data_IF_162825027146
#
_entry.id   IF_162825027146
#
_cell.length_a   1.000
_cell.length_b   1.000
_cell.length_c   1.000
_cell.angle_alpha   90.00
_cell.angle_beta   90.00
_cell.angle_gamma   90.00
#
_symmetry.space_group_name_H-M   'P 1'
#
loop_
_entity.id
_entity.type
_entity.pdbx_description
1 polymer ?
#
# COMPACT_ATOMS: atom_id res chain seq x y z
N UNK A 1 -2.07 -15.69 16.10
CA UNK A 1 -0.53 -15.48 15.89
C UNK A 1 -0.77 -16.25 14.06
N UNK A 2 -0.54 -15.63 13.14
CA UNK A 2 -0.42 -16.86 11.79
C UNK A 2 1.02 -17.42 12.55
N UNK A 3 0.11 -18.64 12.00
CA UNK A 3 1.68 -19.89 12.20
C UNK A 3 2.81 -19.84 11.23
N UNK A 4 3.27 -18.80 10.57
CA UNK A 4 4.34 -18.98 9.71
C UNK A 4 5.82 -18.80 10.62
N UNK A 5 6.47 -18.85 9.82
CA UNK A 5 7.84 -18.81 10.10
C UNK A 5 7.96 -17.27 10.19
N UNK A 6 8.92 -16.44 10.96
CA UNK A 6 9.33 -15.26 10.91
C UNK A 6 9.33 -14.29 9.78
N UNK A 7 10.48 -14.82 8.66
CA UNK A 7 10.97 -14.58 7.70
C UNK A 7 9.36 -14.28 6.84
N UNK A 8 8.43 -15.39 6.60
CA UNK A 8 7.60 -15.26 6.20
C UNK A 8 6.42 -14.37 6.42
N UNK A 9 6.12 -13.92 7.72
CA UNK A 9 5.42 -13.15 8.30
C UNK A 9 5.86 -11.93 7.42
N UNK A 10 7.22 -11.46 8.18
CA UNK A 10 7.58 -10.05 7.56
C UNK A 10 7.77 -9.73 6.25
N UNK A 11 7.77 -11.06 5.29
CA UNK A 11 7.56 -10.54 3.78
C UNK A 11 5.91 -10.20 3.58
N UNK A 12 5.30 -11.14 3.82
CA UNK A 12 3.86 -11.18 3.91
C UNK A 12 3.36 -9.41 3.91
N UNK A 13 3.73 -9.41 5.53
CA UNK A 13 3.20 -7.64 5.95
C UNK A 13 3.63 -6.51 5.30
N UNK A 14 5.32 -6.73 4.33
CA UNK A 14 5.92 -5.25 3.98
C UNK A 14 5.66 -5.76 1.98
N UNK A 15 4.95 -6.60 1.83
CA UNK A 15 4.97 -6.92 0.48
C UNK A 15 4.35 -5.73 -0.27
N UNK A 16 4.57 -5.78 -1.57
CA UNK A 16 4.10 -4.57 -2.80
C UNK A 16 2.98 -5.40 -3.15
N UNK A 17 2.09 -4.54 -3.00
CA UNK A 17 0.61 -4.28 -4.03
C UNK A 17 0.47 -3.73 -5.50
N UNK A 18 0.40 -4.17 -6.29
CA UNK A 18 -0.07 -3.62 -7.53
C UNK A 18 -1.97 -3.30 -7.31
N UNK A 19 -2.48 -1.78 -7.61
CA UNK A 19 -3.57 -1.54 -7.58
C UNK A 19 -4.23 -0.89 -9.08
N UNK A 20 -5.50 -1.24 -9.41
CA UNK A 20 -5.42 -1.31 -10.80
C UNK A 20 -6.61 -0.39 -10.56
N UNK A 21 -6.38 1.65 -10.85
CA UNK A 21 -7.80 2.54 -10.95
C UNK A 21 -8.00 2.70 -12.22
N UNK A 22 -9.35 2.61 -12.25
CA UNK A 22 -10.19 3.06 -13.82
C UNK A 22 -10.35 4.91 -13.76
N UNK A 23 -10.16 5.20 -14.68
CA UNK A 23 -10.16 6.95 -14.44
C UNK A 23 -11.01 7.29 -15.52
N UNK A 24 -11.59 6.57 -15.97
CA UNK A 24 -13.12 6.89 -17.02
C UNK A 24 -14.34 7.27 -16.01
N UNK A 25 -14.73 9.19 -16.20
CA UNK A 25 -15.44 9.64 -15.84
C UNK A 25 -15.31 9.88 -14.43
N UNK A 26 -14.08 9.52 -14.16
CA UNK A 26 -13.67 10.60 -12.34
C UNK A 26 -13.06 11.86 -12.80
N UNK A 27 -13.40 12.20 -11.62
CA UNK A 27 -12.29 13.91 -11.53
C UNK A 27 -11.08 13.35 -11.12
N UNK A 28 -10.00 14.05 -11.87
CA UNK A 28 -8.71 13.62 -12.11
C UNK A 28 -7.62 13.77 -10.26
N UNK A 29 -8.95 14.89 -9.22
CA UNK A 29 -8.24 15.17 -7.96
C UNK A 29 -8.46 14.06 -7.23
N UNK A 30 -9.55 13.44 -7.08
CA UNK A 30 -10.38 12.16 -6.09
C UNK A 30 -9.40 10.92 -7.04
N UNK A 31 -8.97 10.83 -8.03
CA UNK A 31 -7.87 9.77 -8.15
C UNK A 31 -6.33 9.78 -7.77
N UNK A 32 -6.01 11.27 -8.02
CA UNK A 32 -4.90 11.45 -7.42
C UNK A 32 -4.61 11.43 -5.63
N UNK A 33 -5.92 12.39 -5.09
CA UNK A 33 -6.10 11.89 -3.80
C UNK A 33 -5.91 10.30 -3.41
N UNK A 34 -6.69 9.45 -3.98
CA UNK A 34 -6.74 7.85 -3.43
C UNK A 34 -4.88 7.32 -3.97
N UNK A 35 -4.77 7.63 -5.34
CA UNK A 35 -3.01 7.24 -5.35
C UNK A 35 -2.30 7.67 -4.90
N UNK A 36 -2.30 9.23 -3.85
CA UNK A 36 -1.33 9.46 -3.02
C UNK A 36 -1.00 8.64 -1.97
N UNK A 37 -2.74 8.03 -1.11
CA UNK A 37 -2.28 7.89 0.22
C UNK A 37 -1.93 6.20 -0.18
N UNK A 38 -1.99 5.38 -1.05
CA UNK A 38 -1.73 4.05 -1.66
C UNK A 38 -0.22 4.11 -1.92
N UNK A 39 0.53 4.92 -2.92
CA UNK A 39 2.05 5.42 -3.00
C UNK A 39 2.53 5.73 -1.78
N UNK A 40 2.28 6.34 -0.97
CA UNK A 40 2.23 6.63 0.85
C UNK A 40 2.65 5.27 1.60
N UNK A 41 1.66 4.37 1.09
CA UNK A 41 1.86 2.88 2.33
C UNK A 41 0.90 3.75 3.21
N UNK A 42 -0.06 5.19 3.67
CA UNK A 42 -0.32 5.43 4.40
C UNK A 42 -1.99 4.48 4.83
N UNK A 43 -2.44 4.00 3.95
CA UNK A 43 -3.55 2.96 3.97
C UNK A 43 -2.75 1.80 4.69
N UNK A 44 -1.51 1.43 5.27
CA UNK A 44 -1.61 -0.16 5.74
C UNK A 44 -1.45 0.36 7.45
N UNK A 45 -1.87 -0.40 8.15
CA UNK A 45 -1.92 0.29 9.31
C UNK A 45 -0.20 0.20 10.45
N UNK A 46 0.55 -0.47 9.60
CA UNK A 46 1.91 -0.71 9.92
C UNK A 46 2.78 0.50 9.00
N UNK A 47 2.38 1.65 8.88
CA UNK A 47 2.93 2.78 8.17
C UNK A 47 3.77 3.31 9.10
N UNK A 48 4.77 3.51 8.75
CA UNK A 48 5.90 4.58 9.42
C UNK A 48 6.81 5.62 7.77
N UNK A 49 7.15 6.76 8.30
CA UNK A 49 7.85 7.18 7.87
C UNK A 49 9.08 7.30 7.30
N UNK A 50 9.69 6.34 7.96
CA UNK A 50 11.27 5.49 7.87
C UNK A 50 10.89 4.26 7.00
N UNK A 51 10.04 3.52 7.48
CA UNK A 51 9.05 2.40 6.27
C UNK A 51 9.27 2.71 5.17
N UNK A 52 10.29 1.78 4.16
CA UNK A 52 10.33 2.68 2.78
C UNK A 52 8.99 1.08 2.25
N UNK A 53 8.11 1.54 2.50
CA UNK A 53 6.76 0.39 1.56
C UNK A 53 6.98 1.29 0.24
N UNK A 54 7.63 0.46 -0.65
CA UNK A 54 7.99 0.68 -1.98
C UNK A 54 6.76 0.85 -3.09
N UNK A 55 6.12 1.52 -3.18
CA UNK A 55 5.35 1.93 -4.29
C UNK A 55 5.32 0.91 -5.27
#
# INVERSE_FOLDING_TARGET
MSSFSPAHQQWATFAQIWYLLDGKMQPPGKLAALASIKLQGLHKPVYHQLTCLRP
#
